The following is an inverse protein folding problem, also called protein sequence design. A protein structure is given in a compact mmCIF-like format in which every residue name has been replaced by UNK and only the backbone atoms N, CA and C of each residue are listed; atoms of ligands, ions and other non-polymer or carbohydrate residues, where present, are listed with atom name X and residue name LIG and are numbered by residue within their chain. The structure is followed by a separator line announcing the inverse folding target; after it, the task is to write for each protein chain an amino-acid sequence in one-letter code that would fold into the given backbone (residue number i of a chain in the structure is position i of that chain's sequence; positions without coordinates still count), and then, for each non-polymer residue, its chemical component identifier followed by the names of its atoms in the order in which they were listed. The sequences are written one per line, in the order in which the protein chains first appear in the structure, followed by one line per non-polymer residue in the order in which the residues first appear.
data_IF_463718474639
#
_entry.id   IF_463718474639
#
_cell.length_a   1.000
_cell.length_b   1.000
_cell.length_c   1.000
_cell.angle_alpha   90.00
_cell.angle_beta   90.00
_cell.angle_gamma   90.00
#
_symmetry.space_group_name_H-M   'P 1'
#
loop_
_entity.id
_entity.type
_entity.pdbx_description
1 polymer ?
#
# COMPACT_ATOMS: atom_id res chain seq x y z
N UNK A 1 12.76 2.83 13.37
CA UNK A 1 13.13 2.45 12.17
C UNK A 1 12.23 2.17 11.77
N UNK A 2 11.97 2.55 10.39
CA UNK A 2 11.09 2.41 9.11
C UNK A 2 11.09 1.05 8.40
N UNK A 3 9.79 -0.10 8.76
CA UNK A 3 10.04 -1.10 7.97
C UNK A 3 9.67 -0.94 6.70
N UNK A 4 9.64 -1.65 4.97
CA UNK A 4 9.53 -1.88 4.20
C UNK A 4 9.25 -3.41 4.00
N UNK A 5 7.66 -4.04 3.47
CA UNK A 5 7.74 -4.68 3.49
C UNK A 5 6.79 -5.01 1.87
N UNK A 6 7.87 -5.59 1.27
CA UNK A 6 7.31 -5.91 -0.25
C UNK A 6 6.15 -7.34 -0.31
N UNK A 7 5.12 -6.79 -0.66
CA UNK A 7 4.17 -8.00 -1.31
C UNK A 7 3.95 -8.20 -3.10
N UNK A 8 4.47 -9.39 -3.21
CA UNK A 8 4.61 -9.57 -4.59
C UNK A 8 3.22 -10.71 -5.17
N UNK A 9 2.54 -9.67 -5.84
CA UNK A 9 1.07 -10.71 -6.12
C UNK A 9 1.28 -11.70 -7.30
N UNK A 10 0.87 -12.74 -7.13
CA UNK A 10 1.38 -13.82 -8.19
C UNK A 10 -0.24 -14.13 -8.36
N UNK A 11 -1.08 -13.94 -9.33
CA UNK A 11 -2.28 -15.00 -9.97
C UNK A 11 -3.02 -14.02 -9.31
N UNK A 12 -3.40 -12.94 -8.56
CA UNK A 12 -3.89 -12.11 -7.79
C UNK A 12 -3.96 -11.01 -8.01
N UNK A 13 -5.04 -10.18 -7.87
CA UNK A 13 -5.07 -8.65 -8.19
C UNK A 13 -4.85 -7.77 -6.79
N UNK A 14 -4.92 -6.65 -6.60
CA UNK A 14 -4.26 -5.25 -5.95
C UNK A 14 -5.66 -5.36 -5.22
N UNK A 15 -7.07 -5.17 -5.86
CA UNK A 15 -8.03 -5.19 -5.48
C UNK A 15 -8.65 -6.49 -4.58
N UNK A 16 -8.10 -7.70 -4.84
CA UNK A 16 -8.52 -8.73 -4.16
C UNK A 16 -7.79 -8.57 -2.54
N UNK A 17 -6.41 -8.03 -2.62
CA UNK A 17 -5.49 -8.22 -1.22
C UNK A 17 -5.61 -6.60 -0.62
N UNK A 18 -5.84 -5.56 -1.55
CA UNK A 18 -5.68 -4.51 -0.53
C UNK A 18 -6.59 -4.56 0.88
N UNK A 19 -8.27 -4.35 0.55
CA UNK A 19 -8.82 -4.75 1.69
C UNK A 19 -8.15 -5.36 3.00
N UNK A 20 -7.99 -6.21 2.64
CA UNK A 20 -7.28 -7.35 3.92
C UNK A 20 -5.97 -6.85 4.78
N UNK A 21 -5.41 -6.11 3.94
CA UNK A 21 -4.25 -5.66 4.85
C UNK A 21 -4.30 -3.97 5.09
N UNK A 22 -5.41 -3.48 4.59
CA UNK A 22 -6.16 -2.26 5.21
C UNK A 22 -6.62 -2.73 6.55
N UNK A 23 -7.41 -3.11 6.21
CA UNK A 23 -8.07 -3.65 7.63
C UNK A 23 -6.99 -4.16 8.78
N UNK A 24 -6.06 -4.90 8.27
CA UNK A 24 -4.73 -5.08 9.45
C UNK A 24 -3.94 -4.20 10.40
N UNK A 25 -3.72 -3.29 9.02
CA UNK A 25 -3.67 -1.93 9.85
C UNK A 25 -3.81 -1.30 10.64
N UNK A 26 -5.70 -1.24 10.00
CA UNK A 26 -6.64 -0.51 11.26
C UNK A 26 -6.29 -0.84 12.68
N UNK A 27 -6.40 -2.00 12.49
CA UNK A 27 -6.64 -3.44 13.84
C UNK A 27 -5.58 -2.86 14.54
N UNK A 28 -4.43 -2.31 14.50
CA UNK A 28 -3.17 -1.91 15.08
C UNK A 28 -3.27 -0.51 15.26
N UNK A 29 -4.18 0.18 14.71
CA UNK A 29 -4.74 1.57 15.12
C UNK A 29 -3.94 2.11 14.10
N UNK A 30 -3.89 1.85 13.46
CA UNK A 30 -2.76 2.99 12.37
C UNK A 30 -3.44 3.80 11.30
N UNK A 31 -3.32 4.77 11.28
CA UNK A 31 -3.62 5.45 10.07
C UNK A 31 -2.41 4.89 8.71
N UNK A 32 -3.48 5.28 7.58
CA UNK A 32 -2.77 4.76 6.24
C UNK A 32 -3.31 6.08 4.90
N UNK A 33 -2.27 5.93 4.26
CA UNK A 33 -2.28 6.44 3.11
C UNK A 33 -1.72 5.84 1.94
N UNK A 34 -2.83 5.58 1.38
CA UNK A 34 -2.81 4.58 0.07
C UNK A 34 -2.29 5.96 -1.67
N UNK A 35 -0.93 5.64 -1.96
CA UNK A 35 -0.26 6.37 -3.30
C UNK A 35 -0.55 5.76 -3.79
N UNK A 36 -1.58 5.99 -5.28
CA UNK A 36 -1.61 5.36 -6.39
C UNK A 36 -0.69 6.36 -7.61
N UNK A 37 -0.75 6.17 -8.92
CA UNK A 37 -0.40 6.92 -10.02
C UNK A 37 -1.14 7.86 -10.95
N UNK A 38 -2.42 7.90 -10.37
CA UNK A 38 -3.85 8.90 -11.35
C UNK A 38 -4.35 8.48 -10.21
N UNK A 39 -5.27 10.09 -10.48
CA UNK A 39 -6.25 9.97 -9.86
C UNK A 39 -7.53 8.55 -10.36
N UNK A 40 -7.23 8.40 -11.67
CA UNK A 40 -8.38 7.56 -12.02
C UNK A 40 -8.08 6.19 -11.27
N UNK A 41 -6.94 5.97 -11.04
CA UNK A 41 -6.78 4.67 -10.04
C UNK A 41 -7.32 4.73 -8.78
N UNK A 42 -7.02 5.61 -8.13
CA UNK A 42 -7.34 6.41 -7.09
C UNK A 42 -9.00 6.47 -6.29
N UNK A 43 -9.30 6.95 -8.08
CA UNK A 43 -11.14 6.97 -7.97
C UNK A 43 -11.66 5.00 -7.77
N UNK A 44 -10.60 4.52 -8.74
CA UNK A 44 -11.31 3.26 -8.86
C UNK A 44 -11.32 2.28 -7.16
N UNK A 45 -10.16 2.41 -7.35
CA UNK A 45 -9.40 2.30 -5.47
C UNK A 45 -10.71 2.41 -4.30
N UNK A 46 -11.02 3.57 -4.46
CA UNK A 46 -12.05 4.16 -3.68
C UNK A 46 -13.54 3.58 -3.65
N UNK A 47 -13.96 3.25 -4.94
CA UNK A 47 -14.87 2.81 -5.33
C UNK A 47 -15.41 0.89 -4.80
N UNK A 48 -14.01 0.25 -5.23
CA UNK A 48 -13.90 -0.99 -5.00
C UNK A 48 -14.06 -1.33 -3.41
N UNK A 49 -12.89 -0.30 -2.66
CA UNK A 49 -12.77 -0.46 -0.88
C UNK A 49 -14.75 0.17 -0.25
N UNK A 50 -15.35 0.56 -1.30
CA UNK A 50 -16.98 0.61 -0.56
C UNK A 50 -17.78 -0.24 -1.03
N UNK A 51 -17.34 -1.45 -2.01
CA UNK A 51 -18.33 -2.62 -2.74
C UNK A 51 -17.43 -3.83 -2.33
N UNK A 52 -16.24 -4.30 -1.90
CA UNK A 52 -15.69 -5.09 -2.24
C UNK A 52 -16.44 -6.35 -0.95
N UNK A 53 -17.12 -6.05 -0.15
CA UNK A 53 -17.67 -6.92 0.47
C UNK A 53 -18.91 -6.27 1.29
N UNK A 54 -19.94 -7.06 1.42
CA UNK A 54 -21.56 -6.42 1.98
C UNK A 54 -21.41 -6.42 3.70
N UNK A 55 -20.51 -6.85 3.96
CA UNK A 55 -20.49 -6.81 5.44
C UNK A 55 -19.67 -6.46 6.47
N UNK A 56 -18.68 -5.98 5.51
CA UNK A 56 -17.13 -4.94 5.73
C UNK A 56 -17.67 -3.66 5.71
N UNK A 57 -16.84 -2.82 6.32
CA UNK A 57 -16.79 -1.11 6.13
C UNK A 57 -15.42 -0.86 6.72
N UNK A 58 -14.97 -0.20 5.44
CA UNK A 58 -13.35 0.83 5.69
C UNK A 58 -13.91 1.88 5.41
N UNK A 59 -13.55 2.93 6.74
CA UNK A 59 -14.13 4.28 6.52
C UNK A 59 -12.07 4.90 5.84
N UNK A 60 -12.69 5.56 4.88
CA UNK A 60 -12.16 5.49 3.70
C UNK A 60 -12.47 7.14 2.70
N UNK A 61 -11.58 7.58 2.07
CA UNK A 61 -11.90 9.00 1.39
C UNK A 61 -10.57 9.13 0.18
N UNK A 62 -10.74 9.92 -0.56
CA UNK A 62 -9.41 10.27 -1.74
C UNK A 62 -9.22 11.78 -1.03
N UNK A 63 -7.41 11.77 -1.51
CA UNK A 63 -7.01 13.01 -1.25
C UNK A 63 -7.79 14.54 -1.06
N UNK A 64 -9.13 14.26 -1.83
CA UNK A 64 -9.59 15.57 -2.55
C UNK A 64 -10.71 15.98 -1.18
N UNK A 65 -11.13 15.35 -0.52
CA UNK A 65 -12.23 15.12 0.40
C UNK A 65 -11.95 16.64 1.39
N UNK A 66 -12.68 17.47 1.79
CA UNK A 66 -12.49 18.25 2.82
C UNK A 66 -12.00 17.34 3.94
N UNK A 67 -12.54 16.14 4.15
CA UNK A 67 -12.34 15.47 5.41
C UNK A 67 -11.35 14.48 5.64
N UNK A 68 -10.68 14.70 4.58
CA UNK A 68 -9.64 13.84 4.56
C UNK A 68 -8.72 13.66 5.50
N UNK A 69 -8.38 15.06 6.58
CA UNK A 69 -6.96 14.57 7.34
C UNK A 69 -7.86 13.74 8.76
N UNK A 70 -9.15 13.57 8.35
CA UNK A 70 -9.80 13.06 9.44
C UNK A 70 -10.10 11.29 9.56
N UNK A 71 -9.64 10.87 8.15
CA UNK A 71 -10.14 10.02 7.70
C UNK A 71 -8.95 8.74 8.59
N UNK A 72 -9.42 7.87 9.09
CA UNK A 72 -7.98 6.75 8.96
C UNK A 72 -7.33 6.08 7.42
N UNK A 73 -8.31 6.21 6.54
CA UNK A 73 -7.46 5.80 5.21
C UNK A 73 -7.66 7.18 4.14
N UNK A 74 -6.77 7.41 3.04
CA UNK A 74 -6.57 8.28 2.34
C UNK A 74 -5.99 7.37 1.01
N UNK A 75 -7.08 7.57 0.08
CA UNK A 75 -6.28 7.48 -1.42
C UNK A 75 -5.48 8.67 -1.86
N UNK A 76 -4.45 8.53 -2.03
CA UNK A 76 -3.73 9.64 -2.80
C UNK A 76 -2.95 9.43 -3.93
N UNK A 77 -2.60 10.47 -5.03
CA UNK A 77 -1.43 10.41 -5.71
C UNK A 77 -0.25 10.73 -5.72
N UNK A 78 0.17 11.67 -4.84
CA UNK A 78 1.34 12.36 -5.10
C UNK A 78 1.91 11.56 -3.62
N UNK A 79 2.94 12.34 -2.86
CA UNK A 79 3.43 12.19 -1.77
C UNK A 79 3.38 12.69 -0.44
N UNK A 80 1.94 13.34 -0.55
CA UNK A 80 1.48 14.05 0.38
C UNK A 80 1.05 13.39 1.64
N UNK A 81 0.85 13.87 2.70
CA UNK A 81 0.49 12.89 4.08
C UNK A 81 -0.82 13.15 4.33
N UNK A 82 -2.26 13.87 4.36
CA UNK A 82 -3.12 14.81 4.68
C UNK A 82 -3.84 14.19 5.58
N UNK A 83 -3.46 12.80 6.24
CA UNK A 83 -4.30 11.84 7.36
C UNK A 83 -3.13 11.82 8.57
N UNK A 84 -1.99 12.10 8.50
CA UNK A 84 -0.82 12.23 9.13
C UNK A 84 -1.05 10.24 9.18
N UNK A 85 -0.65 10.17 8.57
CA UNK A 85 -0.84 8.49 8.44
C UNK A 85 0.48 7.97 8.92
N UNK A 86 0.55 6.48 9.27
CA UNK A 86 1.57 5.78 10.38
C UNK A 86 2.11 4.99 9.26
N UNK A 87 1.24 4.22 8.28
CA UNK A 87 1.51 3.71 7.06
C UNK A 87 0.82 3.78 5.75
N UNK A 88 2.55 4.31 5.37
CA UNK A 88 1.83 4.53 3.52
C UNK A 88 2.33 3.06 3.05
N UNK A 89 0.92 3.04 1.77
CA UNK A 89 1.31 1.89 0.77
C UNK A 89 1.09 2.34 -0.43
N UNK A 90 2.25 1.80 -0.95
CA UNK A 90 2.70 2.13 -2.79
C UNK A 90 1.87 1.08 -3.68
N UNK A 91 1.15 1.33 -4.19
CA UNK A 91 0.68 0.60 -5.30
C UNK A 91 0.58 1.16 -6.64
N UNK A 92 0.31 0.69 -7.33
CA UNK A 92 0.39 0.51 -9.11
C UNK A 92 1.54 1.27 -9.67
N UNK A 93 3.00 0.84 -9.03
CA UNK A 93 4.17 1.17 -8.93
C UNK A 93 4.58 2.50 -8.85
N UNK A 94 3.83 2.74 -7.48
CA UNK A 94 4.16 4.65 -7.00
C UNK A 94 5.75 4.44 -6.26
N UNK A 95 6.23 5.64 -6.68
CA UNK A 95 7.75 5.47 -6.23
C UNK A 95 7.28 5.70 -4.35
N UNK A 96 8.60 4.90 -4.41
CA UNK A 96 9.44 5.59 -3.19
C UNK A 96 9.55 7.34 -2.63
N UNK A 97 8.44 7.68 -1.68
CA UNK A 97 8.96 8.99 -1.50
C UNK A 97 10.06 9.67 -0.70
N UNK A 98 10.70 10.54 -0.74
CA UNK A 98 11.46 11.21 -0.06
C UNK A 98 11.49 10.92 1.18
N UNK A 99 10.34 10.90 1.92
CA UNK A 99 10.34 11.19 3.71
C UNK A 99 10.27 9.84 3.95
N UNK A 100 10.45 8.60 3.21
CA UNK A 100 10.18 7.17 3.68
C UNK A 100 10.91 7.14 4.97
N UNK A 101 11.39 7.59 5.61
CA UNK A 101 11.83 7.24 6.87
C UNK A 101 10.80 7.90 7.91
N UNK A 102 10.21 8.56 7.82
CA UNK A 102 8.71 9.34 8.67
C UNK A 102 7.84 8.34 9.18
N UNK A 103 7.55 7.34 8.13
CA UNK A 103 6.38 6.35 8.61
C UNK A 103 7.21 5.06 9.05
N UNK A 104 6.34 4.72 10.15
CA UNK A 104 6.38 3.14 10.97
C UNK A 104 6.55 2.23 9.80
N UNK A 105 6.07 2.42 8.44
CA UNK A 105 6.15 0.97 7.78
C UNK A 105 5.64 1.45 6.63
N UNK A 106 6.37 1.26 5.43
CA UNK A 106 5.82 1.46 4.07
C UNK A 106 5.51 0.22 3.42
N UNK A 107 4.39 -0.26 2.74
CA UNK A 107 4.04 -1.28 2.53
C UNK A 107 3.89 -1.33 0.70
N UNK A 108 4.89 -2.18 0.29
CA UNK A 108 4.96 -1.90 -1.46
C UNK A 108 3.65 -3.48 -2.03
N UNK A 109 3.27 -2.88 -3.15
CA UNK A 109 2.35 -3.75 -3.30
C UNK A 109 2.38 -4.17 -5.13
N UNK A 110 2.99 -5.11 -5.75
CA UNK A 110 3.33 -4.78 -7.10
C UNK A 110 2.85 -6.34 -7.32
N UNK A 111 2.55 -5.93 -8.91
CA UNK A 111 2.13 -7.47 -9.19
C UNK A 111 3.51 -8.43 -9.91
N UNK A 112 3.41 -9.60 -9.67
CA UNK A 112 5.05 -10.01 -10.04
C UNK A 112 4.70 -11.09 -11.44
N UNK A 113 3.51 -10.51 -11.89
CA UNK A 113 3.20 -10.78 -13.24
C UNK A 113 3.89 -9.85 -13.91
N UNK A 114 3.62 -8.95 -14.14
CA UNK A 114 4.37 -7.74 -15.04
C UNK A 114 5.67 -7.24 -14.92
N UNK A 115 5.99 -7.36 -16.06
CA UNK A 115 7.87 -7.29 -16.05
C UNK A 115 8.01 -5.97 -15.77
N UNK A 116 7.31 -4.45 -15.79
CA UNK A 116 7.67 -3.58 -15.80
C UNK A 116 7.25 -3.34 -14.13
N UNK A 117 6.23 -4.09 -13.36
CA UNK A 117 6.24 -3.23 -12.40
C UNK A 117 7.67 -4.52 -11.32
N UNK A 118 7.67 -5.84 -11.92
CA UNK A 118 8.95 -6.73 -10.93
C UNK A 118 10.05 -5.92 -11.46
N UNK A 119 10.54 -5.09 -11.99
CA UNK A 119 11.44 -4.40 -12.17
C UNK A 119 11.73 -2.90 -11.47
N UNK A 120 10.52 -2.30 -11.16
CA UNK A 120 10.17 -1.21 -10.38
C UNK A 120 10.94 -1.59 -8.71
N UNK A 121 10.42 -2.98 -8.52
CA UNK A 121 10.29 -3.24 -7.67
C UNK A 121 11.55 -3.45 -6.94
N UNK A 122 12.48 -4.59 -7.76
CA UNK A 122 13.99 -4.61 -7.48
C UNK A 122 14.99 -3.42 -7.33
N UNK A 123 14.58 -1.77 -8.24
CA UNK A 123 15.13 -0.76 -7.78
C UNK A 123 14.22 -0.50 -6.65
N UNK A 124 13.07 -0.46 -6.20
CA UNK A 124 13.05 0.35 -4.65
C UNK A 124 13.52 -0.65 -3.95
N UNK A 125 13.97 -1.80 -3.60
CA UNK A 125 14.43 -3.14 -2.79
C UNK A 125 15.32 -2.66 -2.84
N UNK A 126 16.87 -1.94 -3.74
CA UNK A 126 18.03 -1.79 -3.71
C UNK A 126 17.75 -0.21 -3.06
N UNK A 127 16.82 0.49 -3.19
CA UNK A 127 17.21 2.03 -2.67
C UNK A 127 16.73 1.89 -0.88
N UNK A 128 15.79 1.31 -0.88
CA UNK A 128 15.19 0.75 0.74
C UNK A 128 16.06 0.22 1.57
N UNK A 129 17.57 -0.62 0.68
CA UNK A 129 18.82 -1.34 1.46
C UNK A 129 19.77 -0.53 1.60
N UNK A 130 19.88 0.36 0.43
CA UNK A 130 20.83 1.58 0.59
C UNK A 130 20.61 2.54 1.84
N UNK A 131 19.12 3.21 1.85
CA UNK A 131 18.81 3.59 3.07
C UNK A 131 18.74 3.38 4.41
N UNK A 132 19.14 1.94 4.50
CA UNK A 132 18.52 1.30 5.90
C UNK A 132 17.73 0.77 6.51
N UNK A 133 16.59 0.94 5.37
CA UNK A 133 15.53 0.33 5.87
C UNK A 133 15.35 -1.11 6.48
N UNK A 134 14.43 -1.46 7.18
CA UNK A 134 14.99 -3.54 7.79
C UNK A 134 13.26 -3.88 6.48
N UNK A 135 13.81 -4.47 5.55
CA UNK A 135 13.22 -4.75 4.26
C UNK A 135 12.89 -6.06 4.52
N UNK A 136 11.63 -6.52 4.05
CA UNK A 136 10.63 -7.83 4.53
C UNK A 136 9.95 -8.36 3.12
N UNK A 137 10.14 -9.08 1.91
CA UNK A 137 9.67 -9.78 1.00
C UNK A 137 8.48 -10.95 1.55
N UNK A 138 7.61 -10.68 0.39
CA UNK A 138 6.07 -11.81 0.67
C UNK A 138 5.41 -12.03 -0.43
N UNK A 139 5.11 -13.39 -0.41
CA UNK A 139 4.59 -13.71 -1.56
C UNK A 139 3.55 -14.87 -0.92
N UNK A 140 2.20 -15.05 -1.89
CA UNK A 140 1.35 -15.64 -0.89
C UNK A 140 1.94 -17.00 -1.47
N UNK A 141 1.56 -18.20 -0.67
CA UNK A 141 2.09 -19.16 -1.38
C UNK A 141 0.21 -20.39 -1.98
N UNK A 142 0.15 -21.28 -2.55
CA UNK A 142 -0.83 -21.64 -3.48
C UNK A 142 -2.17 -21.76 -2.70
N UNK A 143 -2.14 -21.31 -1.03
CA UNK A 143 -3.52 -21.22 -0.51
C UNK A 143 -3.77 -20.10 -0.40
N UNK A 144 -3.04 -18.87 -0.66
CA UNK A 144 -3.15 -17.19 -0.79
C UNK A 144 -2.67 -16.99 0.77
N UNK A 145 -1.67 -17.44 1.60
CA UNK A 145 -1.02 -17.51 3.00
C UNK A 145 0.16 -16.36 2.58
N UNK A 146 0.51 -15.49 2.84
CA UNK A 146 1.45 -15.07 2.83
C UNK A 146 3.01 -15.18 3.76
N UNK A 147 3.49 -15.86 2.96
CA UNK A 147 4.94 -16.30 3.07
C UNK A 147 6.20 -15.20 2.99
N UNK A 148 7.11 -15.23 4.05
CA UNK A 148 8.17 -14.26 4.19
C UNK A 148 9.01 -14.96 2.87
N UNK A 149 10.16 -14.42 1.86
CA UNK A 149 11.00 -14.65 1.36
C UNK A 149 12.21 -14.26 1.23
N UNK A 150 12.64 -13.85 2.23
CA UNK A 150 13.39 -12.33 1.88
C UNK A 150 15.13 -13.85 2.15
#
# INVERSE_FOLDING_TARGET
MTEVLFYHLQDMTLENVLPSLLEKSLERGWRVVVQSTSDERADALDAHLWTYRDDSFLPHTTWRARDAEDQPIVLAVEESNPNRANVRFLVDSAPLPEDSGSYERIVLVFNGDDNEALAAARTAWTDCTTRGFEVTYWQADERGRWQRRD
#
